data_IF_081376600314
#
_entry.id   IF_081376600314
#
_cell.length_a   1.000
_cell.length_b   1.000
_cell.length_c   1.000
_cell.angle_alpha   90.00
_cell.angle_beta   90.00
_cell.angle_gamma   90.00
#
_symmetry.space_group_name_H-M   'P 1'
#
loop_
_entity.id
_entity.type
_entity.pdbx_description
1 polymer ?
#
# COMPACT_ATOMS: atom_id res chain seq x y z
N UNK A 1 -17.41 0.51 9.68
CA UNK A 1 -15.89 0.78 9.72
C UNK A 1 -15.26 2.01 9.64
N UNK A 2 -14.24 1.96 11.04
CA UNK A 2 -13.67 3.41 11.33
C UNK A 2 -12.29 3.26 10.91
N UNK A 3 -11.97 4.24 10.38
CA UNK A 3 -9.94 4.45 9.98
C UNK A 3 -9.77 5.64 9.03
N UNK A 4 -8.24 6.17 9.29
CA UNK A 4 -7.97 7.09 8.44
C UNK A 4 -7.48 7.06 6.95
N UNK A 5 -7.59 8.21 5.86
CA UNK A 5 -6.82 7.53 4.59
C UNK A 5 -5.37 7.36 4.62
N UNK A 6 -4.68 8.11 5.28
CA UNK A 6 -3.15 8.13 5.47
C UNK A 6 -2.64 8.18 7.26
N UNK A 7 -1.16 7.92 7.31
CA UNK A 7 -1.05 8.48 8.46
C UNK A 7 -0.66 10.03 8.59
N UNK A 8 -0.07 10.83 9.92
CA UNK A 8 -0.41 11.82 10.65
C UNK A 8 0.13 13.16 9.06
N UNK A 9 -0.33 13.82 9.47
CA UNK A 9 0.66 14.97 8.35
C UNK A 9 1.43 15.89 9.86
N UNK A 10 2.57 15.26 10.22
CA UNK A 10 3.35 16.17 11.62
C UNK A 10 3.82 16.90 11.24
N UNK A 11 4.12 17.42 10.41
CA UNK A 11 4.46 18.40 9.76
C UNK A 11 3.46 20.20 10.31
N UNK A 12 2.61 20.03 10.63
CA UNK A 12 1.41 20.87 11.29
C UNK A 12 1.48 20.85 12.12
N UNK A 13 2.13 20.64 12.87
CA UNK A 13 2.69 21.10 14.19
C UNK A 13 2.16 22.51 14.69
N UNK A 14 1.12 22.87 15.81
CA UNK A 14 0.59 21.94 16.94
C UNK A 14 -0.59 21.40 16.70
N UNK A 15 -0.98 21.44 15.66
CA UNK A 15 -2.66 20.86 15.71
C UNK A 15 -2.32 19.35 14.64
N UNK A 16 -1.17 18.24 14.71
CA UNK A 16 -1.28 17.80 13.96
C UNK A 16 -1.26 16.29 15.26
N UNK A 17 -1.34 14.80 14.29
CA UNK A 17 -1.36 13.92 15.73
C UNK A 17 -0.25 13.69 15.21
N UNK A 18 0.18 11.69 15.57
CA UNK A 18 1.78 11.35 15.59
C UNK A 18 1.52 10.23 15.82
N UNK A 19 2.55 9.88 15.18
CA UNK A 19 2.25 8.21 15.11
C UNK A 19 3.61 7.52 15.54
N UNK A 20 4.01 6.38 16.55
CA UNK A 20 4.82 5.91 17.00
C UNK A 20 6.28 4.85 15.87
N UNK A 21 5.44 4.66 14.93
CA UNK A 21 5.62 4.14 13.55
C UNK A 21 7.09 5.24 12.84
N UNK A 22 7.65 4.88 11.53
CA UNK A 22 8.52 5.57 11.22
C UNK A 22 8.01 6.68 10.11
N UNK A 23 8.59 7.95 10.41
CA UNK A 23 8.02 9.48 9.82
C UNK A 23 6.34 8.95 9.57
N UNK A 24 6.15 10.09 8.39
CA UNK A 24 4.58 10.51 8.53
C UNK A 24 4.06 10.30 6.84
N UNK A 25 3.10 10.76 6.57
CA UNK A 25 2.48 11.44 5.60
C UNK A 25 3.61 11.90 4.53
N UNK A 26 3.41 11.17 3.39
CA UNK A 26 4.31 11.41 1.95
C UNK A 26 5.38 10.66 2.20
N UNK A 27 5.76 9.63 2.88
CA UNK A 27 6.62 8.69 2.71
C UNK A 27 6.58 7.49 2.91
N UNK A 28 7.79 6.17 2.45
CA UNK A 28 7.42 5.21 2.49
C UNK A 28 7.21 4.14 3.71
N UNK A 29 7.36 4.51 4.71
CA UNK A 29 7.91 4.13 5.71
C UNK A 29 6.44 4.03 6.56
N UNK A 30 6.19 2.88 7.91
CA UNK A 30 5.51 1.95 7.93
C UNK A 30 3.91 3.38 8.75
N UNK A 31 4.52 5.01 9.52
CA UNK A 31 3.99 6.10 9.97
C UNK A 31 3.61 6.79 9.00
N UNK A 32 3.37 6.32 7.72
CA UNK A 32 2.43 7.05 6.31
C UNK A 32 1.15 6.08 5.97
N UNK A 33 1.26 4.85 6.35
CA UNK A 33 0.48 4.27 5.82
C UNK A 33 -0.66 3.06 6.92
N UNK A 34 -0.22 2.96 7.73
CA UNK A 34 -0.41 2.31 9.10
C UNK A 34 -1.11 2.95 9.79
N UNK A 35 -2.20 2.96 9.86
CA UNK A 35 -3.65 3.61 10.07
C UNK A 35 -4.59 3.59 11.44
N UNK A 36 -4.82 3.59 12.10
CA UNK A 36 -6.33 3.08 12.88
C UNK A 36 -7.29 2.81 12.41
N UNK A 37 -7.89 1.14 12.93
CA UNK A 37 -8.75 0.49 12.07
C UNK A 37 -9.94 0.15 12.58
N UNK A 38 -11.17 0.18 13.27
CA UNK A 38 -11.90 -0.28 13.81
C UNK A 38 -13.25 -0.71 12.99
N UNK A 39 -13.54 -2.40 13.31
CA UNK A 39 -14.74 -2.44 12.67
C UNK A 39 -15.91 -2.83 13.77
N UNK A 40 -16.80 -3.16 13.55
CA UNK A 40 -18.24 -2.89 14.63
C UNK A 40 -19.25 -4.05 13.24
N UNK A 41 -19.40 -5.23 13.54
CA UNK A 41 -20.38 -6.33 13.20
C UNK A 41 -21.37 -6.49 14.15
N UNK A 42 -22.45 -5.99 15.27
CA UNK A 42 -22.79 -6.91 16.48
C UNK A 42 -23.68 -8.16 16.00
N UNK A 43 -23.16 -9.14 16.37
CA UNK A 43 -23.45 -10.99 16.24
C UNK A 43 -22.63 -11.46 14.91
N UNK A 44 -21.52 -10.61 14.64
CA UNK A 44 -20.54 -11.53 14.14
C UNK A 44 -18.85 -11.44 14.52
N UNK A 45 -18.70 -9.88 14.83
CA UNK A 45 -17.08 -9.75 15.44
C UNK A 45 -17.68 -9.86 16.82
N UNK A 46 -16.68 -10.65 17.00
CA UNK A 46 -16.58 -10.70 18.47
C UNK A 46 -16.25 -9.53 19.11
N UNK A 47 -16.91 -8.70 20.47
CA UNK A 47 -16.54 -7.18 20.89
C UNK A 47 -15.31 -7.54 21.39
N UNK A 48 -14.42 -6.55 21.30
CA UNK A 48 -13.08 -6.38 21.93
C UNK A 48 -12.05 -7.25 21.47
N UNK A 49 -12.44 -7.94 20.22
CA UNK A 49 -11.00 -8.75 19.75
C UNK A 49 -10.09 -7.67 18.81
N UNK A 50 -8.81 -8.43 18.64
CA UNK A 50 -7.76 -7.80 18.35
C UNK A 50 -7.53 -8.63 16.75
N UNK A 51 -7.49 -7.87 15.90
CA UNK A 51 -6.49 -8.80 14.93
C UNK A 51 -5.03 -7.76 14.76
N UNK A 52 -4.36 -9.21 13.94
CA UNK A 52 -2.96 -8.86 13.83
C UNK A 52 -3.28 -9.18 12.37
N UNK A 53 -3.74 -9.50 11.46
CA UNK A 53 -4.06 -9.97 9.90
C UNK A 53 -3.59 -8.76 9.08
N UNK A 54 -2.81 -8.47 7.88
CA UNK A 54 -3.06 -8.18 6.68
C UNK A 54 -4.26 -7.41 6.57
N UNK A 55 -4.70 -6.18 6.23
CA UNK A 55 -5.45 -5.85 5.36
C UNK A 55 -5.49 -4.34 5.16
N UNK A 56 -6.22 -3.93 4.02
CA UNK A 56 -6.13 -2.75 3.03
C UNK A 56 -7.26 -2.38 2.97
N UNK A 57 -7.13 -1.16 2.89
CA UNK A 57 -8.62 0.06 2.22
C UNK A 57 -9.10 -0.62 1.20
N UNK A 58 -8.44 -1.32 0.06
CA UNK A 58 -8.47 -1.99 -0.76
C UNK A 58 -10.23 -2.99 -0.76
N UNK A 59 -9.33 -4.10 0.18
CA UNK A 59 -10.26 -5.06 0.85
C UNK A 59 -11.89 -4.47 1.06
N UNK A 60 -12.00 -3.42 1.25
CA UNK A 60 -13.39 -3.23 2.00
C UNK A 60 -14.78 -3.08 1.19
N UNK A 61 -14.15 -2.67 -0.23
CA UNK A 61 -15.14 -2.76 -1.59
C UNK A 61 -15.76 -3.95 -2.04
N UNK A 62 -14.63 -4.98 -1.71
CA UNK A 62 -15.24 -6.36 -2.59
C UNK A 62 -15.98 -6.94 -0.93
N UNK A 63 -15.86 -6.33 0.19
CA UNK A 63 -16.36 -6.85 1.57
C UNK A 63 -17.28 -6.27 1.26
N UNK A 64 -17.76 -5.36 1.44
CA UNK A 64 -19.25 -4.59 1.63
C UNK A 64 -20.02 -5.37 0.18
N UNK A 65 -19.40 -5.24 -0.50
CA UNK A 65 -19.97 -5.91 -1.85
C UNK A 65 -20.78 -7.15 -1.82
N UNK A 66 -19.98 -7.98 -1.17
CA UNK A 66 -19.86 -9.68 -0.85
C UNK A 66 -20.81 -9.45 0.47
N UNK A 67 -21.21 -8.84 1.14
CA UNK A 67 -21.67 -8.46 2.60
C UNK A 67 -23.48 -7.69 1.83
N UNK A 68 -23.46 -7.01 0.69
CA UNK A 68 -24.51 -6.65 0.25
C UNK A 68 -25.46 -8.10 -0.73
N UNK A 69 -24.62 -9.27 -0.57
CA UNK A 69 -25.44 -10.92 -1.76
C UNK A 69 -24.59 -10.98 -2.79
N UNK A 70 -23.42 -9.61 -3.14
CA UNK A 70 -22.70 -10.11 -4.60
C UNK A 70 -20.79 -10.52 -3.52
N UNK A 71 -20.96 -11.40 -3.57
CA UNK A 71 -19.28 -11.75 -3.13
C UNK A 71 -18.50 -12.26 -4.24
N UNK A 72 -18.78 -12.58 -5.12
CA UNK A 72 -18.03 -12.51 -6.70
C UNK A 72 -17.63 -11.42 -7.43
N UNK A 73 -18.29 -10.16 -7.01
CA UNK A 73 -18.03 -9.04 -7.66
C UNK A 73 -16.25 -8.84 -8.33
N UNK A 74 -15.46 -9.07 -7.35
CA UNK A 74 -14.40 -8.89 -7.90
C UNK A 74 -14.10 -9.73 -9.19
N UNK A 75 -14.16 -11.11 -9.62
CA UNK A 75 -14.25 -11.99 -10.52
C UNK A 75 -15.51 -11.09 -11.83
N UNK A 76 -16.38 -10.79 -11.65
CA UNK A 76 -17.28 -10.25 -12.63
C UNK A 76 -16.90 -8.79 -13.38
N UNK A 77 -16.24 -8.37 -12.19
CA UNK A 77 -15.62 -6.60 -12.98
C UNK A 77 -14.68 -6.66 -13.61
N UNK A 78 -13.55 -7.89 -13.70
CA UNK A 78 -12.49 -8.26 -14.72
C UNK A 78 -13.71 -8.69 -16.20
N UNK A 79 -14.26 -8.94 -16.16
CA UNK A 79 -14.97 -9.16 -17.55
C UNK A 79 -16.10 -8.02 -18.23
N UNK A 80 -15.91 -7.15 -17.40
CA UNK A 80 -17.64 -6.15 -17.28
C UNK A 80 -18.58 -7.06 -16.23
N UNK A 81 -19.08 -5.57 -15.35
CA UNK A 81 -20.16 -5.80 -14.28
C UNK A 81 -21.07 -4.67 -14.56
N UNK A 82 -21.95 -4.58 -15.10
CA UNK A 82 -23.24 -3.64 -14.68
C UNK A 82 -23.89 -3.00 -13.47
N UNK A 83 -23.25 -1.70 -13.24
CA UNK A 83 -23.84 -0.95 -11.60
C UNK A 83 -24.97 0.32 -11.73
N UNK A 84 -26.00 0.26 -12.23
CA UNK A 84 -26.95 1.33 -12.45
C UNK A 84 -26.90 1.05 -13.42
N UNK A 85 -26.53 2.61 -14.17
CA UNK A 85 -26.45 3.21 -15.61
C UNK A 85 -24.98 2.61 -16.43
N UNK A 86 -23.86 2.02 -15.77
CA UNK A 86 -22.39 1.87 -16.26
C UNK A 86 -22.07 0.60 -15.93
N UNK A 87 -21.56 0.40 -17.14
CA UNK A 87 -20.28 -1.10 -16.91
C UNK A 87 -18.87 -0.37 -16.57
N UNK A 88 -18.80 -1.16 -15.71
CA UNK A 88 -17.34 -0.99 -15.20
C UNK A 88 -17.06 -2.28 -15.52
N UNK A 89 -15.56 -2.76 -16.11
CA UNK A 89 -14.36 -3.18 -16.99
C UNK A 89 -13.04 -2.73 -15.52
N UNK A 90 -13.14 -3.52 -14.38
CA UNK A 90 -11.99 -2.77 -13.96
C UNK A 90 -11.37 -3.98 -12.30
N UNK A 91 -9.95 -3.82 -12.31
CA UNK A 91 -9.39 -5.25 -11.75
C UNK A 91 -9.82 -4.38 -10.07
N UNK A 92 -9.81 -5.41 -9.29
CA UNK A 92 -9.85 -4.91 -7.66
C UNK A 92 -8.81 -5.58 -7.16
N UNK A 93 -7.90 -4.81 -6.15
CA UNK A 93 -6.87 -5.41 -5.91
C UNK A 93 -7.38 -5.69 -4.29
N UNK A 94 -8.43 -5.65 -3.44
CA UNK A 94 -8.99 -5.83 -2.56
C UNK A 94 -9.56 -7.28 -2.20
N UNK A 95 -9.11 -8.10 -1.40
CA UNK A 95 -9.98 -9.40 -0.92
C UNK A 95 -11.19 -9.22 -0.06
N UNK A 96 -11.98 -9.91 -0.58
CA UNK A 96 -13.42 -10.35 0.76
C UNK A 96 -12.99 -11.06 1.88
N UNK A 97 -13.54 -9.67 2.64
CA UNK A 97 -12.87 -10.29 4.24
C UNK A 97 -13.93 -11.17 4.92
N UNK A 98 -15.21 -10.98 4.26
CA UNK A 98 -16.39 -11.66 5.20
C UNK A 98 -16.33 -12.98 5.67
N UNK A 99 -15.67 -13.86 5.27
CA UNK A 99 -15.45 -15.04 5.77
C UNK A 99 -14.13 -15.36 6.91
N UNK A 100 -13.38 -14.13 7.03
CA UNK A 100 -12.63 -13.85 8.06
C UNK A 100 -13.14 -13.04 9.43
N UNK A 101 -13.91 -12.26 8.59
CA UNK A 101 -14.84 -11.28 10.40
C UNK A 101 -16.13 -12.14 10.77
N UNK A 102 -16.36 -13.17 10.03
CA UNK A 102 -17.40 -14.08 10.59
C UNK A 102 -16.55 -15.32 11.19
N UNK A 103 -15.20 -15.51 11.27
CA UNK A 103 -14.41 -16.32 12.14
C UNK A 103 -14.89 -17.88 11.34
N UNK A 104 -15.12 -17.84 9.59
CA UNK A 104 -15.00 -18.90 8.85
C UNK A 104 -14.05 -19.86 8.87
N UNK A 105 -12.68 -18.23 9.07
CA UNK A 105 -11.55 -18.99 8.61
C UNK A 105 -10.56 -17.73 9.67
N UNK A 106 -8.95 -18.71 9.84
CA UNK A 106 -8.38 -17.85 10.91
C UNK A 106 -7.47 -16.91 10.16
N UNK A 107 -7.13 -16.84 9.33
CA UNK A 107 -6.23 -15.72 8.38
C UNK A 107 -6.86 -14.92 7.67
N UNK A 108 -6.59 -13.75 7.12
CA UNK A 108 -6.73 -12.73 6.70
C UNK A 108 -6.80 -13.00 4.97
N UNK A 109 -7.55 -13.59 3.52
CA UNK A 109 -6.73 -14.01 2.24
C UNK A 109 -5.60 -13.11 1.60
N UNK A 110 -5.49 -11.44 2.20
CA UNK A 110 -4.27 -10.81 2.00
C UNK A 110 -3.05 -10.84 2.67
N UNK A 111 -2.22 -11.24 2.25
CA UNK A 111 -0.96 -11.64 2.65
C UNK A 111 0.27 -10.64 2.08
N UNK A 112 -0.35 -10.02 1.14
CA UNK A 112 0.77 -8.86 0.39
C UNK A 112 0.35 -7.22 0.80
N UNK A 113 1.12 -6.02 0.42
CA UNK A 113 0.73 -4.65 0.83
C UNK A 113 1.67 -3.85 -0.19
N UNK A 114 1.43 -3.41 -1.08
CA UNK A 114 1.76 -2.70 -2.05
C UNK A 114 2.01 -0.96 -1.47
N UNK A 115 3.27 -0.26 -1.38
CA UNK A 115 3.45 0.90 -1.31
C UNK A 115 3.41 1.85 -2.17
N UNK A 116 2.84 3.03 -2.51
CA UNK A 116 2.77 3.70 -3.98
C UNK A 116 2.98 4.96 -3.35
N UNK A 117 3.98 5.87 -3.85
CA UNK A 117 4.12 7.20 -3.86
C UNK A 117 2.70 8.04 -4.65
N UNK A 118 2.34 9.06 -4.66
CA UNK A 118 1.34 10.22 -4.64
C UNK A 118 1.47 10.42 -6.40
N UNK A 119 2.85 10.09 -6.76
CA UNK A 119 3.07 10.42 -8.10
C UNK A 119 2.92 8.69 -8.73
N UNK A 120 2.67 7.83 -8.21
CA UNK A 120 2.52 6.05 -8.36
C UNK A 120 3.56 5.49 -8.70
N UNK A 121 4.74 5.45 -8.26
CA UNK A 121 5.59 4.56 -7.84
C UNK A 121 5.78 3.89 -7.18
N UNK A 122 6.21 2.73 -7.19
CA UNK A 122 6.22 1.70 -6.15
C UNK A 122 7.08 1.52 -5.39
N UNK A 123 7.11 2.06 -3.98
CA UNK A 123 8.67 2.69 -2.91
C UNK A 123 8.47 1.42 -2.28
N UNK A 124 7.65 -0.04 -1.86
CA UNK A 124 7.93 -0.94 -1.14
C UNK A 124 6.89 -2.20 -1.30
N UNK A 125 7.29 -3.51 -0.78
CA UNK A 125 6.25 -4.34 -0.96
C UNK A 125 6.28 -4.72 0.64
N UNK A 126 5.30 -5.30 1.15
CA UNK A 126 5.05 -6.17 2.26
C UNK A 126 4.42 -7.39 1.51
N UNK A 127 4.99 -8.65 2.08
CA UNK A 127 4.71 -9.73 2.09
C UNK A 127 4.64 -10.61 3.51
N UNK A 128 3.81 -11.01 3.78
CA UNK A 128 3.42 -11.62 5.41
C UNK A 128 4.22 -10.11 6.36
N UNK A 129 5.31 -10.83 6.96
CA UNK A 129 6.08 -9.84 8.12
C UNK A 129 7.04 -9.23 7.55
N UNK A 130 7.57 -9.43 6.43
CA UNK A 130 8.55 -8.90 5.74
C UNK A 130 8.09 -7.94 4.44
N UNK A 131 8.93 -6.48 4.32
CA UNK A 131 8.89 -5.36 4.06
C UNK A 131 10.15 -5.11 3.16
N UNK A 132 10.42 -4.70 1.97
CA UNK A 132 11.31 -4.70 0.64
C UNK A 132 10.97 -3.38 0.54
N UNK A 133 11.76 -2.29 0.61
CA UNK A 133 12.29 -1.03 0.50
C UNK A 133 12.67 -1.17 -0.93
N UNK A 134 12.33 0.05 -1.69
CA UNK A 134 12.85 0.64 -3.39
C UNK A 134 13.01 1.31 -3.08
N UNK A 135 11.87 2.69 -2.48
CA UNK A 135 12.21 3.82 -2.62
C UNK A 135 12.73 4.25 -1.19
N UNK A 136 13.69 5.35 -0.73
CA UNK A 136 13.49 5.70 0.51
C UNK A 136 13.11 6.99 0.55
N UNK A 137 12.15 8.10 1.30
CA UNK A 137 12.35 9.43 1.46
C UNK A 137 13.40 9.02 3.03
N UNK A 138 14.50 10.13 2.41
CA UNK A 138 15.44 10.59 3.33
C UNK A 138 15.14 11.42 4.39
N UNK A 139 14.57 12.65 3.82
CA UNK A 139 13.84 13.55 4.87
C UNK A 139 13.40 13.20 6.35
N UNK A 140 13.60 14.22 6.94
CA UNK A 140 13.32 13.52 8.75
C UNK A 140 11.79 15.03 8.78
N UNK A 141 10.71 14.71 8.75
CA UNK A 141 9.99 15.87 9.46
C UNK A 141 10.34 16.87 8.39
N UNK A 142 9.43 18.44 8.71
CA UNK A 142 8.75 19.41 8.18
C UNK A 142 8.38 19.44 6.66
N UNK A 143 7.79 20.13 6.05
CA UNK A 143 7.69 20.83 4.80
C UNK A 143 8.54 20.19 3.98
N UNK A 144 10.19 19.52 4.29
CA UNK A 144 10.91 19.49 3.10
C UNK A 144 10.70 17.98 2.87
N UNK A 145 9.56 16.83 3.81
CA UNK A 145 9.08 15.67 3.14
C UNK A 145 8.62 15.94 1.51
N UNK A 146 7.87 16.88 1.53
CA UNK A 146 6.82 17.33 0.25
C UNK A 146 8.15 18.28 -0.56
N UNK A 147 8.96 18.60 -0.51
CA UNK A 147 9.73 19.38 -1.19
C UNK A 147 10.55 18.42 -2.47
N UNK A 148 11.71 17.60 -0.77
CA UNK A 148 12.59 16.56 -1.44
C UNK A 148 12.20 15.62 -2.07
N UNK A 149 12.69 14.91 -2.85
CA UNK A 149 12.66 13.15 -3.75
C UNK A 149 12.51 12.47 -2.58
N UNK A 150 11.90 11.41 -3.03
CA UNK A 150 12.17 9.89 -2.94
C UNK A 150 13.34 9.56 -3.76
N UNK A 151 14.34 8.45 -2.75
CA UNK A 151 15.67 8.10 -3.77
C UNK A 151 15.39 6.44 -3.89
N UNK A 152 15.74 6.13 -4.81
CA UNK A 152 15.62 4.95 -5.82
C UNK A 152 17.11 4.33 -5.38
N UNK A 153 16.36 2.84 -4.27
CA UNK A 153 17.84 2.18 -3.94
C UNK A 153 18.28 1.61 -5.03
N UNK A 154 19.77 1.43 -5.32
CA UNK A 154 20.57 -0.05 -5.84
C UNK A 154 19.96 -1.40 -5.08
N UNK A 155 20.24 -0.99 -3.64
CA UNK A 155 20.74 -2.58 -3.03
C UNK A 155 18.94 -2.24 -1.96
N UNK A 156 17.60 -2.61 -2.29
CA UNK A 156 16.81 -2.42 -1.57
C UNK A 156 17.12 -2.90 0.13
N UNK A 157 16.21 -2.05 1.25
CA UNK A 157 16.24 -2.23 2.22
C UNK A 157 14.81 -4.03 2.69
N UNK A 158 15.36 -4.32 3.35
CA UNK A 158 14.92 -5.43 4.10
C UNK A 158 14.56 -4.93 5.39
N UNK A 159 13.13 -5.70 5.96
CA UNK A 159 12.48 -5.09 7.43
C UNK A 159 11.51 -6.56 7.39
N UNK A 160 11.41 -6.90 9.13
CA UNK A 160 10.48 -7.63 9.55
C UNK A 160 9.59 -7.17 10.31
N UNK A 161 8.71 -6.30 10.04
CA UNK A 161 7.70 -6.17 10.73
C UNK A 161 6.76 -6.37 12.02
N UNK A 162 7.38 -7.50 12.51
CA UNK A 162 7.07 -8.47 13.91
C UNK A 162 8.25 -7.91 14.46
N UNK A 163 9.56 -7.88 14.16
CA UNK A 163 10.43 -7.69 14.93
C UNK A 163 11.23 -6.31 14.96
N UNK A 164 11.28 -5.39 13.78
CA UNK A 164 11.05 -4.68 13.85
C UNK A 164 10.38 -3.71 13.51
N UNK A 165 9.20 -3.43 14.07
CA UNK A 165 7.71 -2.33 13.46
C UNK A 165 7.68 -1.36 13.44
N UNK A 166 9.10 -0.67 13.71
CA UNK A 166 9.43 0.52 13.75
C UNK A 166 10.35 0.83 12.80
N UNK A 167 11.09 0.02 12.06
CA UNK A 167 11.75 0.26 10.62
C UNK A 167 13.38 0.43 11.11
N UNK A 168 13.81 0.80 12.47
CA UNK A 168 15.10 0.80 12.87
C UNK A 168 16.66 0.14 12.42
N UNK A 169 16.52 -0.80 12.11
CA UNK A 169 17.24 -1.94 12.28
C UNK A 169 18.68 -1.11 11.56
N UNK A 170 17.91 -0.50 10.06
CA UNK A 170 18.81 0.43 9.42
C UNK A 170 19.86 1.08 10.00
N UNK A 171 19.17 1.85 11.54
CA UNK A 171 19.67 2.94 11.90
C UNK A 171 20.48 2.42 13.36
N UNK A 172 20.01 1.42 13.54
CA UNK A 172 20.37 1.13 15.14
C UNK A 172 21.09 0.29 15.54
N UNK A 173 21.37 -0.90 14.28
CA UNK A 173 22.06 -2.16 14.63
C UNK A 173 23.36 -2.21 13.66
N UNK A 174 24.42 -2.58 14.86
CA UNK A 174 25.48 -2.58 13.96
C UNK A 174 25.66 -3.97 13.35
N UNK A 175 24.67 -4.51 13.02
CA UNK A 175 25.05 -6.11 12.19
C UNK A 175 23.68 -6.06 11.11
N UNK A 176 22.68 -4.94 10.99
CA UNK A 176 21.81 -5.35 10.11
C UNK A 176 22.12 -5.38 8.51
N UNK A 177 23.18 -4.83 8.27
CA UNK A 177 23.58 -5.44 6.79
C UNK A 177 24.12 -6.80 6.71
N UNK A 178 24.93 -7.17 7.44
CA UNK A 178 24.99 -8.44 7.43
C UNK A 178 23.83 -9.70 7.43
N UNK A 179 22.73 -9.27 8.23
CA UNK A 179 21.55 -10.09 8.18
C UNK A 179 20.67 -9.75 6.89
N UNK A 180 20.89 -8.37 6.63
CA UNK A 180 19.81 -8.25 5.57
C UNK A 180 20.57 -8.79 3.85
N UNK A 181 21.96 -8.87 4.39
CA UNK A 181 22.24 -9.25 2.94
C UNK A 181 22.83 -11.48 2.93
N UNK A 182 22.47 -11.93 4.33
CA UNK A 182 21.81 -13.18 4.74
C UNK A 182 20.41 -13.19 4.26
N UNK A 183 19.54 -12.83 4.04
CA UNK A 183 18.36 -12.72 3.52
C UNK A 183 17.77 -11.99 2.45
N UNK A 184 19.15 -12.12 1.31
CA UNK A 184 18.92 -11.22 0.12
C UNK A 184 17.78 -12.33 -0.80
N UNK A 185 17.70 -13.68 -0.71
CA UNK A 185 16.58 -14.58 -1.33
C UNK A 185 15.42 -14.05 -1.10
N UNK A 186 14.86 -12.88 0.29
CA UNK A 186 13.37 -12.59 0.14
C UNK A 186 13.21 -11.68 -0.82
N UNK A 187 14.53 -10.90 -0.85
CA UNK A 187 14.43 -9.34 -1.61
C UNK A 187 14.44 -9.89 -3.33
N UNK A 188 14.73 -10.99 -3.66
CA UNK A 188 14.59 -11.85 -4.63
C UNK A 188 13.48 -12.00 -5.34
N UNK A 189 12.60 -12.53 -4.13
CA UNK A 189 11.45 -13.29 -4.12
C UNK A 189 10.52 -12.19 -4.14
N UNK A 190 10.62 -10.81 -3.90
CA UNK A 190 9.71 -9.83 -4.27
C UNK A 190 9.22 -9.29 -5.55
N UNK A 191 10.43 -9.68 -6.58
CA UNK A 191 10.42 -9.51 -8.13
C UNK A 191 9.72 -9.80 -8.82
N UNK A 192 9.22 -11.61 -8.38
CA UNK A 192 8.09 -12.22 -9.31
C UNK A 192 6.53 -11.84 -8.55
N UNK A 193 6.69 -11.07 -7.82
CA UNK A 193 5.34 -10.69 -6.90
C UNK A 193 4.94 -9.11 -7.60
N UNK A 194 6.47 -8.43 -7.62
CA UNK A 194 5.88 -7.35 -7.82
C UNK A 194 5.52 -7.67 -9.55
N UNK A 195 5.98 -8.19 -10.38
CA UNK A 195 6.05 -8.59 -11.84
C UNK A 195 4.31 -9.09 -11.95
N UNK A 196 4.28 -9.78 -11.37
CA UNK A 196 2.55 -10.18 -11.49
C UNK A 196 1.83 -8.79 -11.18
N UNK A 197 2.03 -8.16 -10.18
CA UNK A 197 0.97 -7.62 -9.96
C UNK A 197 1.14 -5.98 -11.20
N UNK A 198 2.30 -5.64 -11.72
CA UNK A 198 2.34 -4.81 -12.80
C UNK A 198 2.10 -5.52 -13.88
N UNK A 199 2.42 -7.05 -14.10
CA UNK A 199 1.42 -7.50 -15.49
C UNK A 199 -0.05 -7.01 -15.44
N UNK A 200 -1.00 -6.92 -14.26
CA UNK A 200 -2.41 -6.58 -14.68
C UNK A 200 -2.39 -5.57 -15.10
N UNK A 201 -1.56 -4.47 -15.28
CA UNK A 201 -1.82 -2.98 -15.87
C UNK A 201 -1.92 -3.16 -17.60
N UNK A 202 -1.85 -3.71 -17.92
CA UNK A 202 -1.68 -4.73 -19.27
C UNK A 202 -2.84 -4.33 -20.07
N UNK A 203 -3.83 -5.34 -19.30
CA UNK A 203 -4.66 -5.34 -19.44
C UNK A 203 -5.68 -3.64 -19.05
N UNK A 204 -5.74 -3.70 -17.42
CA UNK A 204 -6.29 -2.69 -16.34
C UNK A 204 -5.18 -1.37 -16.44
N UNK A 205 -5.16 -0.40 -17.61
CA UNK A 205 -4.35 0.61 -16.70
C UNK A 205 -4.44 1.24 -16.33
N UNK A 206 -3.71 2.14 -15.42
CA UNK A 206 -4.42 3.00 -14.30
C UNK A 206 -5.76 4.29 -15.36
N UNK A 207 -6.91 4.48 -14.23
CA UNK A 207 -7.47 4.87 -14.62
C UNK A 207 -7.48 6.29 -14.69
N UNK A 208 -6.95 6.73 -13.77
CA UNK A 208 -5.89 8.28 -13.99
C UNK A 208 -4.68 8.68 -13.30
N UNK A 209 -3.69 9.49 -14.39
CA UNK A 209 -2.64 9.80 -14.17
C UNK A 209 -2.47 10.57 -12.52
N UNK A 210 -1.34 10.17 -11.96
CA UNK A 210 -0.66 11.16 -11.04
C UNK A 210 -1.05 12.06 -11.14
N UNK A 211 -1.09 13.49 -10.86
CA UNK A 211 -0.99 14.77 -11.10
C UNK A 211 0.26 14.72 -10.55
N UNK A 212 1.50 15.27 -11.53
CA UNK A 212 2.86 15.72 -11.21
C UNK A 212 2.72 16.97 -11.52
N UNK A 213 3.70 17.98 -10.16
CA UNK A 213 3.91 18.58 -10.20
C UNK A 213 5.72 19.07 -11.08
N UNK A 214 5.97 18.31 -11.94
CA UNK A 214 7.34 18.08 -12.52
C UNK A 214 6.80 18.33 -13.72
N UNK A 215 7.82 19.33 -14.66
CA UNK A 215 7.65 19.59 -15.55
C UNK A 215 7.88 18.52 -16.94
N UNK A 216 7.88 17.11 -16.15
CA UNK A 216 8.35 15.56 -17.25
C UNK A 216 7.18 15.73 -17.99
N UNK A 217 6.00 15.73 -17.33
CA UNK A 217 4.68 15.31 -17.82
C UNK A 217 4.26 16.46 -18.64
N UNK A 218 4.86 17.68 -18.72
CA UNK A 218 4.13 18.86 -19.47
C UNK A 218 5.59 18.41 -20.81
N UNK A 219 6.62 18.13 -20.19
CA UNK A 219 7.50 17.85 -21.82
C UNK A 219 7.29 16.50 -22.15
N UNK A 220 6.85 15.59 -21.82
CA UNK A 220 6.27 14.38 -22.33
C UNK A 220 4.98 14.39 -23.46
N UNK A 221 4.27 15.75 -22.83
CA UNK A 221 3.24 16.08 -23.92
C UNK A 221 3.71 17.00 -24.71
N UNK A 222 4.29 18.01 -24.87
CA UNK A 222 4.89 18.44 -25.96
C UNK A 222 6.00 17.61 -26.68
N UNK A 223 6.75 16.65 -26.46
CA UNK A 223 7.42 15.81 -26.87
C UNK A 223 6.51 14.78 -27.80
N UNK A 224 5.66 13.79 -27.26
CA UNK A 224 4.96 13.12 -28.12
C UNK A 224 4.13 13.61 -29.02
N UNK A 225 3.23 15.25 -28.75
CA UNK A 225 3.26 16.46 -29.48
C UNK A 225 4.01 16.32 -31.09
N UNK A 226 4.93 16.11 -30.58
CA UNK A 226 5.86 16.68 -31.97
C UNK A 226 6.61 15.40 -32.28
N UNK A 227 6.52 14.24 -32.17
CA UNK A 227 6.68 13.07 -32.76
C UNK A 227 5.51 12.54 -33.50
N UNK A 228 4.04 13.28 -33.35
CA UNK A 228 2.92 12.87 -34.60
C UNK A 228 2.87 14.20 -36.22
N UNK A 229 4.66 14.53 -36.32
CA UNK A 229 4.76 15.43 -37.39
C UNK A 229 5.53 14.77 -38.72
#
# INVERSE_FOLDING_TARGET
>A
MYSTDNGPHINSWPDAGMTPFRSEKNTNWEGAFRVPKLVRWPGVIEPGSVSNEIVSHLDWLPTFVAMAGDPDIKEKLLTGYQAGNKTFKVHLDGYNLVPYLKGEVDKSPRVEYFYFSDDGDLMALRYDHWKTVFMEQRVKGTCQIWAEPLVTLRVPKLFNLRTDPYERADITSNTYWDWMFDHIPLVLAAQPIVAKFIATFQEFPPRQKAASFTVDQVMEKITSGIASR
#
